data_IF_924190257603
#
_entry.id   IF_924190257603
#
_cell.length_a   1.000
_cell.length_b   1.000
_cell.length_c   1.000
_cell.angle_alpha   90.00
_cell.angle_beta   90.00
_cell.angle_gamma   90.00
#
_symmetry.space_group_name_H-M   'P 1'
#
loop_
_entity.id
_entity.type
_entity.pdbx_description
1 polymer ?
#
# COMPACT_ATOMS: atom_id res chain seq x y z
N UNK A 1 -11.40 -57.58 -30.23
CA UNK A 1 -10.18 -58.79 -30.02
C UNK A 1 -9.24 -58.61 -29.26
N UNK A 2 -8.84 -59.48 -28.92
CA UNK A 2 -7.61 -59.52 -27.72
C UNK A 2 -6.63 -59.41 -27.92
N UNK A 3 -5.76 -58.13 -27.34
CA UNK A 3 -4.10 -58.02 -28.05
C UNK A 3 -3.48 -57.71 -26.29
N UNK A 4 -3.42 -58.69 -25.48
CA UNK A 4 -2.31 -58.88 -24.71
C UNK A 4 -0.81 -59.19 -24.47
N UNK A 5 0.09 -58.77 -24.50
CA UNK A 5 1.75 -59.39 -23.99
C UNK A 5 2.06 -58.97 -22.34
N UNK A 6 2.92 -59.57 -22.07
CA UNK A 6 3.16 -59.71 -20.44
C UNK A 6 4.65 -59.92 -19.94
N UNK A 7 4.94 -60.09 -19.09
CA UNK A 7 6.30 -60.79 -18.73
C UNK A 7 7.71 -59.54 -18.81
N UNK A 8 8.44 -59.39 -17.77
CA UNK A 8 8.29 -60.09 -16.22
C UNK A 8 9.60 -59.60 -15.81
N UNK A 9 9.43 -59.78 -14.74
CA UNK A 9 11.04 -59.69 -13.75
C UNK A 9 11.83 -58.35 -13.50
N UNK A 10 12.97 -58.03 -12.82
CA UNK A 10 12.10 -58.74 -11.07
C UNK A 10 14.00 -58.89 -10.40
N UNK A 11 14.03 -58.44 -9.43
CA UNK A 11 15.58 -58.46 -9.15
C UNK A 11 15.87 -57.32 -7.79
N UNK A 12 15.59 -57.73 -6.21
CA UNK A 12 15.88 -56.91 -5.40
C UNK A 12 17.56 -57.28 -5.20
N UNK A 13 18.40 -56.63 -4.39
CA UNK A 13 19.32 -56.98 -3.51
C UNK A 13 19.90 -56.08 -2.80
N UNK A 14 20.28 -56.21 -1.48
CA UNK A 14 20.31 -55.51 0.15
C UNK A 14 21.79 -55.56 0.13
N UNK A 15 22.39 -54.34 0.32
CA UNK A 15 23.81 -54.46 1.62
C UNK A 15 23.78 -53.04 1.28
N UNK A 16 23.98 -52.12 2.77
CA UNK A 16 24.70 -52.49 3.43
C UNK A 16 26.42 -52.52 4.21
N UNK A 17 27.00 -51.36 4.31
CA UNK A 17 28.05 -50.94 4.70
C UNK A 17 28.90 -49.74 5.68
N UNK A 18 29.60 -50.07 7.01
CA UNK A 18 29.65 -48.68 7.47
C UNK A 18 31.29 -48.29 7.31
N UNK A 19 31.50 -47.15 7.43
CA UNK A 19 32.50 -46.42 7.60
C UNK A 19 32.85 -44.94 7.35
N UNK A 20 33.65 -44.18 8.13
CA UNK A 20 34.07 -44.31 9.49
C UNK A 20 35.18 -43.49 10.08
N UNK A 21 35.43 -42.19 9.69
CA UNK A 21 36.61 -41.24 10.56
C UNK A 21 36.47 -39.95 9.92
N UNK A 22 36.65 -38.55 10.17
CA UNK A 22 36.93 -38.66 11.70
C UNK A 22 38.44 -37.63 11.28
N UNK A 23 38.09 -36.47 11.90
CA UNK A 23 39.65 -35.44 12.64
C UNK A 23 40.68 -34.96 11.50
N UNK A 24 40.87 -33.76 11.17
CA UNK A 24 42.09 -32.71 11.71
C UNK A 24 41.65 -31.29 11.75
N UNK A 25 42.44 -30.66 12.54
CA UNK A 25 42.66 -29.55 12.73
C UNK A 25 43.37 -28.68 11.96
N UNK A 26 43.20 -27.51 11.13
CA UNK A 26 44.66 -26.66 11.22
C UNK A 26 43.84 -25.31 11.56
N UNK A 27 44.78 -24.26 12.42
CA UNK A 27 44.06 -22.98 13.00
C UNK A 27 46.04 -22.27 12.52
N UNK A 28 45.72 -20.84 11.46
CA UNK A 28 46.70 -20.13 11.59
C UNK A 28 45.78 -18.77 12.29
N UNK A 29 46.89 -17.93 13.08
CA UNK A 29 46.78 -16.90 13.07
C UNK A 29 48.37 -16.44 12.64
N UNK A 30 48.28 -15.20 12.40
CA UNK A 30 49.79 -14.50 12.23
C UNK A 30 49.22 -13.23 12.77
N UNK A 31 49.82 -12.34 14.11
CA UNK A 31 49.91 -11.27 14.73
C UNK A 31 50.92 -10.26 13.93
N UNK A 32 50.94 -9.40 15.53
CA UNK A 32 51.93 -8.13 15.12
C UNK A 32 52.12 -6.69 13.77
N UNK A 33 52.47 -5.86 14.38
CA UNK A 33 52.51 -4.66 15.72
C UNK A 33 52.88 -3.58 15.78
N UNK A 34 52.20 -2.64 16.90
CA UNK A 34 53.09 -1.32 17.11
C UNK A 34 51.56 -0.55 16.59
N UNK A 35 51.29 0.56 17.41
CA UNK A 35 52.08 1.69 18.64
C UNK A 35 52.81 2.54 18.04
N UNK A 36 52.77 3.82 18.17
CA UNK A 36 52.42 4.79 19.36
C UNK A 36 52.03 5.84 18.59
N UNK A 37 52.44 7.60 19.32
CA UNK A 37 51.66 7.73 20.70
C UNK A 37 51.39 9.51 20.92
N UNK A 38 50.28 9.44 21.84
CA UNK A 38 49.92 10.95 22.56
C UNK A 38 49.57 12.08 21.50
N UNK A 39 49.44 13.76 21.37
CA UNK A 39 49.07 13.98 23.43
C UNK A 39 48.20 14.94 23.09
N UNK A 40 47.87 15.81 24.25
CA UNK A 40 47.16 16.99 24.67
C UNK A 40 47.24 18.18 24.55
N UNK A 41 46.74 19.35 24.75
CA UNK A 41 46.65 20.59 24.95
C UNK A 41 47.91 21.56 25.80
N UNK A 42 48.32 22.85 25.65
CA UNK A 42 47.40 23.87 25.99
C UNK A 42 47.03 24.67 25.74
N UNK A 43 46.89 26.35 25.65
CA UNK A 43 46.38 27.29 25.41
C UNK A 43 46.94 29.06 25.41
N UNK A 44 46.46 30.06 24.48
CA UNK A 44 46.82 30.96 25.06
C UNK A 44 47.61 31.66 25.08
N UNK A 45 48.12 33.34 25.05
CA UNK A 45 47.19 34.23 24.70
C UNK A 45 48.06 35.36 23.43
N UNK A 46 46.98 36.56 23.13
CA UNK A 46 47.69 37.53 23.35
C UNK A 46 46.47 39.04 22.53
N UNK A 47 46.26 40.16 22.55
CA UNK A 47 45.69 41.22 21.88
C UNK A 47 46.74 42.06 21.90
N UNK A 48 46.31 43.32 21.42
CA UNK A 48 45.14 44.67 21.42
C UNK A 48 45.17 45.88 20.76
N UNK A 49 43.82 46.99 21.18
CA UNK A 49 43.77 47.51 20.26
C UNK A 49 42.09 47.93 20.02
N UNK A 50 41.20 49.26 20.26
CA UNK A 50 41.17 49.96 21.19
C UNK A 50 39.72 51.05 20.69
N UNK A 51 39.01 51.55 22.19
CA UNK A 51 38.02 52.53 21.56
C UNK A 51 37.20 53.22 22.38
N UNK A 52 37.96 53.59 23.64
CA UNK A 52 36.43 54.39 24.74
C UNK A 52 37.35 55.87 24.86
N UNK A 53 36.46 56.46 25.07
CA UNK A 53 35.01 56.66 26.28
C UNK A 53 33.84 57.59 26.01
N UNK A 54 32.60 57.73 26.46
CA UNK A 54 33.07 58.85 27.83
C UNK A 54 31.15 58.74 28.35
N UNK A 55 31.42 58.87 29.78
CA UNK A 55 30.16 59.14 30.49
C UNK A 55 30.28 60.00 31.50
N UNK A 56 29.53 60.48 32.65
CA UNK A 56 28.24 60.83 32.43
C UNK A 56 27.65 62.60 32.42
N UNK A 57 26.73 63.70 32.88
CA UNK A 57 26.20 63.27 34.02
C UNK A 57 25.10 62.75 34.60
N UNK A 58 24.39 62.77 35.83
CA UNK A 58 23.11 62.96 36.60
C UNK A 58 22.79 64.69 37.58
N UNK A 59 21.66 64.38 38.34
CA UNK A 59 20.86 64.56 38.60
C UNK A 59 20.58 66.00 39.44
N UNK A 60 19.69 67.00 40.21
CA UNK A 60 19.16 66.17 41.25
C UNK A 60 17.70 66.77 41.59
N UNK A 61 17.42 66.23 42.74
CA UNK A 61 16.47 66.76 43.65
C UNK A 61 15.43 67.97 43.41
N UNK A 62 14.07 67.87 44.10
CA UNK A 62 13.18 67.07 44.92
C UNK A 62 12.14 67.51 45.48
N UNK A 63 11.39 67.26 46.44
CA UNK A 63 10.47 67.05 47.56
C UNK A 63 9.42 67.91 47.61
N UNK A 64 8.04 66.86 47.68
CA UNK A 64 6.85 66.52 48.87
C UNK A 64 6.13 67.83 49.06
N UNK A 65 4.55 67.59 50.31
CA UNK A 65 3.77 67.84 49.42
C UNK A 65 2.74 68.51 49.85
N UNK A 66 1.27 68.81 49.52
CA UNK A 66 0.06 69.56 50.02
C UNK A 66 -1.09 68.84 50.11
N UNK A 67 -1.84 68.99 50.91
CA UNK A 67 -3.58 68.57 50.56
C UNK A 67 -4.66 69.54 51.27
N UNK A 68 -5.69 70.29 51.04
CA UNK A 68 -6.79 69.35 50.20
C UNK A 68 -7.99 70.58 50.08
N UNK A 69 -9.04 70.37 49.50
CA UNK A 69 -9.87 69.00 49.88
C UNK A 69 -10.40 68.79 48.51
N UNK A 70 -12.12 67.97 48.57
CA UNK A 70 -12.86 67.79 49.19
C UNK A 70 -13.29 66.33 49.44
N UNK A 71 -14.19 65.82 50.26
CA UNK A 71 -14.48 64.03 50.04
C UNK A 71 -16.42 64.31 49.63
N UNK A 72 -16.45 63.47 49.26
CA UNK A 72 -18.23 62.52 49.27
C UNK A 72 -18.41 61.46 48.60
N UNK A 73 -19.34 60.62 49.00
CA UNK A 73 -20.00 59.73 48.56
C UNK A 73 -18.95 58.33 48.26
N UNK A 74 -17.94 57.97 49.25
CA UNK A 74 -18.12 56.59 49.56
C UNK A 74 -19.22 55.87 50.02
N UNK A 75 -19.85 54.18 49.70
CA UNK A 75 -20.40 53.62 50.08
C UNK A 75 -20.83 52.28 49.62
N UNK A 76 -21.49 52.36 48.30
CA UNK A 76 -22.62 51.43 48.07
C UNK A 76 -22.35 50.78 46.77
N UNK A 77 -21.76 51.00 45.98
CA UNK A 77 -21.49 50.04 44.51
C UNK A 77 -20.33 48.68 44.93
N UNK A 78 -19.59 48.68 45.97
CA UNK A 78 -19.32 47.69 46.12
C UNK A 78 -19.75 45.91 46.87
N UNK A 79 -21.14 46.37 46.91
CA UNK A 79 -22.01 44.97 47.88
C UNK A 79 -22.90 44.55 46.90
N UNK A 80 -22.75 44.98 45.84
CA UNK A 80 -23.89 44.38 44.80
C UNK A 80 -23.27 43.25 44.04
N UNK A 81 -21.99 43.14 43.68
CA UNK A 81 -20.95 42.41 43.23
C UNK A 81 -20.57 40.97 43.19
N UNK A 82 -21.45 40.73 44.76
CA UNK A 82 -20.75 39.48 45.54
C UNK A 82 -22.08 38.51 45.45
N UNK A 83 -23.48 39.19 45.07
CA UNK A 83 -24.48 38.24 45.40
C UNK A 83 -24.68 37.37 43.71
N UNK A 84 -24.62 38.60 43.12
CA UNK A 84 -24.51 37.93 41.46
C UNK A 84 -23.62 36.71 41.05
N UNK A 85 -22.49 36.65 41.34
CA UNK A 85 -21.58 35.14 41.55
C UNK A 85 -21.68 34.34 42.33
N UNK A 86 -23.09 34.20 43.01
CA UNK A 86 -23.23 32.89 44.08
C UNK A 86 -24.30 31.96 43.58
N UNK A 87 -25.32 32.82 42.37
CA UNK A 87 -26.19 31.72 42.38
C UNK A 87 -26.73 31.16 41.12
N UNK A 88 -26.14 30.86 40.21
CA UNK A 88 -25.82 30.02 38.97
C UNK A 88 -25.60 28.64 39.10
N UNK A 89 -25.00 28.29 40.74
CA UNK A 89 -24.54 26.68 40.39
C UNK A 89 -25.15 25.70 41.32
N UNK A 90 -26.07 25.49 40.61
CA UNK A 90 -26.59 23.87 40.86
C UNK A 90 -27.99 23.46 39.69
N UNK A 91 -27.30 22.42 38.83
CA UNK A 91 -27.72 21.47 38.11
C UNK A 91 -26.89 21.15 37.55
N UNK A 92 -26.15 19.43 37.53
CA UNK A 92 -25.47 18.59 36.87
C UNK A 92 -26.14 17.93 36.65
N UNK A 93 -25.37 17.49 35.20
CA UNK A 93 -25.05 16.82 34.13
C UNK A 93 -24.02 16.44 33.08
N UNK A 94 -23.60 15.65 33.25
CA UNK A 94 -22.36 15.17 32.20
C UNK A 94 -22.42 15.84 30.72
N UNK A 95 -22.31 17.12 30.91
CA UNK A 95 -22.48 17.07 29.18
C UNK A 95 -20.92 17.61 28.79
N UNK A 96 -20.68 16.65 27.74
CA UNK A 96 -19.14 16.12 27.22
C UNK A 96 -18.27 17.63 27.38
N UNK A 97 -16.77 17.18 27.88
CA UNK A 97 -15.75 18.29 27.13
C UNK A 97 -15.53 17.98 25.74
N UNK A 98 -16.13 19.21 25.36
CA UNK A 98 -15.98 19.05 23.61
C UNK A 98 -14.26 18.92 23.33
N UNK A 99 -13.91 17.29 22.93
CA UNK A 99 -12.46 16.81 22.87
C UNK A 99 -12.20 17.29 21.42
N UNK A 100 -10.79 17.48 21.41
CA UNK A 100 -10.27 17.24 19.81
C UNK A 100 -11.30 16.55 18.76
N UNK A 101 -11.70 16.89 17.90
CA UNK A 101 -12.53 16.55 16.89
C UNK A 101 -11.62 15.37 16.17
N UNK A 102 -11.96 13.85 16.45
CA UNK A 102 -10.63 12.71 15.53
C UNK A 102 -10.32 12.03 17.13
N UNK A 103 -9.83 12.68 18.70
CA UNK A 103 -9.66 12.14 19.40
C UNK A 103 -10.05 11.10 20.27
N UNK A 104 -9.17 9.71 20.04
CA UNK A 104 -10.63 8.70 20.66
C UNK A 104 -10.21 8.41 22.41
N UNK A 105 -11.55 8.66 22.79
CA UNK A 105 -12.09 8.73 24.26
C UNK A 105 -12.54 7.31 24.85
N UNK A 106 -12.61 5.95 24.05
CA UNK A 106 -12.64 4.64 24.50
C UNK A 106 -11.68 4.29 25.29
N UNK A 107 -12.54 3.78 26.48
CA UNK A 107 -11.39 3.01 27.81
C UNK A 107 -10.88 2.30 27.71
N UNK A 108 -11.18 0.99 26.93
CA UNK A 108 -10.51 -0.16 26.59
C UNK A 108 -10.25 -0.69 25.20
N UNK A 109 -9.29 -0.96 25.04
CA UNK A 109 -8.86 -2.23 23.70
C UNK A 109 -10.04 -2.57 23.04
N UNK A 110 -9.64 -2.69 21.83
CA UNK A 110 -10.81 -3.64 20.70
C UNK A 110 -10.03 -4.72 20.05
N UNK A 111 -10.91 -5.87 19.94
CA UNK A 111 -10.41 -7.32 18.95
C UNK A 111 -11.29 -6.69 17.86
N UNK A 112 -10.30 -6.71 17.21
CA UNK A 112 -11.12 -7.33 15.73
C UNK A 112 -10.62 -8.25 14.80
N UNK A 113 -11.59 -9.33 14.04
CA UNK A 113 -11.23 -9.89 13.35
C UNK A 113 -11.11 -8.98 11.84
N UNK A 114 -9.84 -9.46 11.47
CA UNK A 114 -10.20 -8.22 9.92
C UNK A 114 -9.76 -9.63 8.94
N UNK A 115 -10.28 -10.11 7.78
CA UNK A 115 -10.56 -10.67 6.74
C UNK A 115 -10.45 -9.81 5.51
N UNK A 116 -9.35 -10.23 4.73
CA UNK A 116 -9.06 -9.60 3.34
C UNK A 116 -9.22 -10.57 2.03
N UNK A 117 -10.08 -10.13 1.36
CA UNK A 117 -10.72 -11.17 0.42
C UNK A 117 -10.09 -10.58 -1.02
N UNK A 118 -9.56 -11.40 -1.93
CA UNK A 118 -9.04 -11.30 -3.35
C UNK A 118 -10.39 -11.46 -3.89
N UNK A 119 -10.00 -10.16 -5.23
CA UNK A 119 -11.84 -10.72 -6.10
C UNK A 119 -10.84 -10.36 -7.49
N UNK A 120 -9.64 -10.31 -7.65
CA UNK A 120 -9.06 -10.36 -9.13
C UNK A 120 -9.18 -11.34 -9.43
N UNK A 121 -10.02 -11.89 -10.59
CA UNK A 121 -9.78 -12.87 -11.37
C UNK A 121 -10.34 -12.61 -13.07
N UNK A 122 -10.13 -13.52 -13.73
CA UNK A 122 -10.48 -13.36 -15.57
C UNK A 122 -11.85 -12.74 -15.82
N UNK A 123 -12.60 -12.87 -14.92
CA UNK A 123 -14.05 -12.04 -15.12
C UNK A 123 -13.90 -10.74 -14.98
N UNK A 124 -13.25 -10.07 -13.69
CA UNK A 124 -13.45 -9.23 -13.40
C UNK A 124 -12.24 -7.67 -13.97
N UNK A 125 -11.21 -8.84 -13.79
CA UNK A 125 -9.53 -8.26 -14.77
C UNK A 125 -9.24 -8.93 -16.15
N UNK A 126 -10.17 -9.14 -17.21
CA UNK A 126 -9.22 -10.04 -17.99
C UNK A 126 -8.06 -9.60 -18.70
N UNK A 127 -7.97 -8.35 -18.65
CA UNK A 127 -6.92 -7.72 -19.85
C UNK A 127 -5.63 -8.29 -19.04
N UNK A 128 -4.42 -8.72 -19.91
CA UNK A 128 -3.39 -9.58 -19.73
C UNK A 128 -3.49 -10.48 -18.13
N UNK A 129 -4.53 -10.97 -17.56
CA UNK A 129 -4.75 -11.42 -16.38
C UNK A 129 -3.37 -12.60 -16.19
N UNK A 130 -2.59 -12.82 -15.13
CA UNK A 130 -1.40 -13.40 -15.30
C UNK A 130 -2.33 -15.32 -15.02
N UNK A 131 -1.63 -15.95 -15.62
CA UNK A 131 -2.24 -17.52 -15.77
C UNK A 131 -1.05 -18.28 -15.32
N UNK A 132 0.44 -17.55 -15.54
CA UNK A 132 1.71 -18.66 -15.29
C UNK A 132 2.65 -17.65 -15.08
N UNK A 133 3.72 -18.24 -14.34
CA UNK A 133 5.13 -17.82 -13.72
C UNK A 133 5.36 -16.53 -13.46
N UNK A 134 4.79 -15.59 -12.39
CA UNK A 134 3.42 -16.66 -11.76
C UNK A 134 2.12 -16.43 -12.10
N UNK A 135 1.65 -17.35 -11.92
CA UNK A 135 -0.10 -17.14 -11.75
C UNK A 135 -0.31 -15.84 -11.07
N UNK A 136 -2.05 -14.86 -11.47
CA UNK A 136 -2.71 -14.56 -10.39
C UNK A 136 -2.79 -14.46 -8.77
N UNK A 137 -2.20 -13.60 -7.33
CA UNK A 137 -1.66 -14.12 -6.15
C UNK A 137 -1.47 -13.00 -5.41
N UNK A 138 -1.63 -13.16 -4.18
CA UNK A 138 -1.21 -11.65 -3.45
C UNK A 138 -0.10 -12.17 -2.54
N UNK A 139 0.31 -11.07 -1.79
CA UNK A 139 1.42 -11.26 -0.80
C UNK A 139 0.53 -11.45 0.64
N UNK A 140 1.47 -12.14 1.55
CA UNK A 140 1.32 -11.75 2.90
C UNK A 140 0.16 -10.13 3.22
N UNK A 141 -0.88 -10.35 3.86
CA UNK A 141 -1.20 -8.99 4.52
C UNK A 141 -0.37 -8.45 5.50
N UNK A 142 -0.07 -7.29 5.23
CA UNK A 142 0.78 -6.53 6.24
C UNK A 142 -0.29 -5.58 6.80
N UNK A 143 -0.86 -5.31 7.90
CA UNK A 143 -1.86 -3.95 9.18
C UNK A 143 -0.33 -3.87 10.10
N UNK A 144 -0.94 -2.39 10.56
CA UNK A 144 -0.53 -1.85 11.76
C UNK A 144 -1.06 -0.85 12.27
N UNK A 145 -1.31 -0.89 13.67
CA UNK A 145 -2.28 0.03 14.59
C UNK A 145 -1.67 1.02 14.80
N UNK A 146 -1.94 2.31 14.74
CA UNK A 146 -1.21 3.69 15.03
C UNK A 146 -2.15 4.63 15.26
N UNK A 147 -1.34 5.94 15.92
CA UNK A 147 -1.99 7.12 15.84
C UNK A 147 -1.62 7.95 14.99
N UNK A 148 -2.36 9.13 14.60
CA UNK A 148 -1.75 10.37 13.55
C UNK A 148 -0.23 10.74 13.83
N UNK A 149 0.46 10.02 14.27
CA UNK A 149 2.11 10.66 14.00
C UNK A 149 2.51 9.68 13.21
N UNK A 150 2.25 8.74 12.91
CA UNK A 150 2.96 7.79 12.08
C UNK A 150 1.75 7.78 10.89
N UNK A 151 2.64 7.12 9.60
CA UNK A 151 1.59 6.19 8.36
C UNK A 151 2.15 5.45 8.07
N UNK A 152 2.08 4.41 7.05
CA UNK A 152 2.16 2.76 6.65
C UNK A 152 2.76 3.59 5.29
N UNK A 153 1.77 4.36 4.50
CA UNK A 153 1.94 4.76 3.09
C UNK A 153 1.01 5.36 3.45
N UNK A 154 1.01 6.71 2.03
CA UNK A 154 0.08 7.87 1.85
C UNK A 154 -0.09 8.08 0.93
N UNK A 155 -1.48 8.21 -0.18
CA UNK A 155 -1.89 8.16 -1.31
C UNK A 155 -0.80 10.22 -1.73
N UNK A 156 -0.30 10.31 -2.67
CA UNK A 156 0.42 11.78 -2.48
C UNK A 156 1.90 11.69 -2.10
N UNK A 157 2.33 11.17 -1.02
CA UNK A 157 3.44 10.61 -1.07
C UNK A 157 4.54 10.19 -1.03
N UNK A 158 5.43 10.16 -1.41
CA UNK A 158 7.03 9.59 -1.54
C UNK A 158 7.08 8.07 -0.86
N UNK A 159 6.75 6.86 -1.07
CA UNK A 159 6.68 5.18 -0.90
C UNK A 159 8.22 5.36 -0.01
N UNK A 160 8.78 4.51 1.26
CA UNK A 160 9.26 4.85 2.28
C UNK A 160 10.24 3.44 1.55
N UNK A 161 11.26 3.00 1.76
CA UNK A 161 12.31 2.05 2.01
C UNK A 161 11.54 0.56 2.26
N UNK A 162 10.77 0.78 3.19
CA UNK A 162 10.14 -0.26 3.26
C UNK A 162 8.94 -0.47 2.58
N UNK A 163 7.87 0.45 2.25
CA UNK A 163 6.93 0.18 1.25
C UNK A 163 7.19 0.19 0.02
N UNK A 164 8.69 0.10 -0.73
CA UNK A 164 9.15 0.45 -1.64
C UNK A 164 9.45 -1.29 -2.14
N UNK A 165 10.58 -2.02 -0.97
CA UNK A 165 10.55 -3.03 -0.91
C UNK A 165 9.56 -4.36 -0.64
N UNK A 166 8.38 -3.78 0.03
CA UNK A 166 6.96 -4.75 -0.51
C UNK A 166 6.44 -4.78 -1.43
N UNK A 167 6.38 -3.57 -1.78
CA UNK A 167 5.64 -3.11 -3.19
C UNK A 167 6.56 -3.45 -4.20
N UNK A 168 7.61 -3.59 -4.41
CA UNK A 168 8.20 -4.14 -5.57
C UNK A 168 8.58 -5.76 -5.05
N UNK A 169 8.66 -6.60 -3.92
CA UNK A 169 9.63 -8.07 -3.85
C UNK A 169 8.91 -8.66 -2.73
N UNK A 170 7.55 -8.32 -1.83
CA UNK A 170 6.87 -8.67 -1.02
C UNK A 170 8.04 -8.61 0.50
N UNK A 171 9.00 -8.30 0.15
CA UNK A 171 9.67 -8.06 1.41
C UNK A 171 9.56 -7.17 2.75
N UNK A 172 9.31 -7.67 3.92
CA UNK A 172 9.04 -6.71 4.87
C UNK A 172 10.32 -6.93 6.20
N UNK A 173 11.11 -6.42 5.70
CA UNK A 173 12.47 -6.45 6.96
C UNK A 173 12.45 -4.87 7.35
N UNK A 174 12.88 -3.90 6.01
CA UNK A 174 12.83 -2.36 6.61
C UNK A 174 10.86 -2.28 7.06
N UNK A 175 10.26 -2.64 6.45
CA UNK A 175 8.52 -2.66 7.32
C UNK A 175 8.61 -2.85 8.65
N UNK A 176 8.89 -3.79 8.95
CA UNK A 176 9.28 -4.23 10.60
C UNK A 176 10.27 -2.94 11.11
N UNK A 177 11.62 -2.75 11.00
CA UNK A 177 12.53 -1.49 11.21
C UNK A 177 11.47 -0.42 11.62
N UNK A 178 11.07 0.18 10.43
CA UNK A 178 10.30 1.54 10.42
C UNK A 178 9.28 1.19 11.36
N UNK A 179 8.56 0.48 11.56
CA UNK A 179 7.17 0.23 12.60
C UNK A 179 7.78 -0.13 14.06
N UNK A 180 9.14 -0.80 14.30
CA UNK A 180 10.08 -0.92 15.25
C UNK A 180 10.12 0.24 15.81
N UNK A 181 10.61 1.28 15.10
CA UNK A 181 11.21 2.64 15.42
C UNK A 181 10.06 3.50 15.82
N UNK A 182 9.64 3.62 15.09
CA UNK A 182 7.48 4.20 15.56
C UNK A 182 7.32 3.84 16.85
N UNK A 183 7.20 2.86 16.73
CA UNK A 183 6.74 2.39 18.40
C UNK A 183 7.75 3.02 19.63
N UNK A 184 8.50 3.14 19.23
CA UNK A 184 9.53 3.25 20.28
C UNK A 184 9.75 5.01 20.75
N UNK A 185 8.79 5.42 19.35
CA UNK A 185 8.55 6.93 19.57
C UNK A 185 7.10 7.11 20.36
N UNK A 186 6.24 5.56 20.35
CA UNK A 186 4.91 5.07 21.01
C UNK A 186 3.70 5.64 19.87
N UNK A 187 4.65 6.12 18.30
CA UNK A 187 3.45 6.65 17.62
C UNK A 187 2.71 5.48 16.78
N UNK A 188 3.33 3.81 16.98
CA UNK A 188 2.74 2.91 16.60
C UNK A 188 2.45 1.69 17.84
N UNK A 189 1.10 1.03 17.67
CA UNK A 189 0.87 0.28 18.69
C UNK A 189 1.31 -1.32 17.98
N UNK A 190 0.65 -1.98 17.56
CA UNK A 190 1.30 -3.34 17.24
C UNK A 190 1.23 -3.10 15.47
N UNK A 191 2.02 -4.85 14.86
CA UNK A 191 2.21 -4.95 13.78
C UNK A 191 1.41 -6.26 13.22
N UNK A 192 0.77 -6.98 12.31
CA UNK A 192 -0.29 -8.04 12.32
C UNK A 192 0.11 -8.24 10.88
N UNK A 193 0.11 -10.00 10.50
CA UNK A 193 0.45 -10.75 9.17
C UNK A 193 -0.48 -11.56 8.69
N UNK A 194 -0.38 -11.86 7.74
CA UNK A 194 -1.79 -13.10 7.39
C UNK A 194 -0.60 -13.87 6.60
N UNK A 195 -0.65 -15.04 6.02
CA UNK A 195 -0.16 -15.85 4.80
C UNK A 195 -0.92 -15.12 3.81
N UNK A 196 0.46 -15.35 2.49
CA UNK A 196 -0.38 -14.96 1.17
C UNK A 196 -1.39 -15.61 0.62
N UNK A 197 -1.83 -15.50 -0.37
CA UNK A 197 -3.00 -16.09 -1.08
C UNK A 197 -2.71 -16.17 -2.09
N UNK A 198 -2.29 -17.83 -2.57
CA UNK A 198 -2.12 -18.34 -3.76
C UNK A 198 -2.59 -18.19 -5.23
N UNK A 199 -3.75 -17.51 -5.10
CA UNK A 199 -4.67 -16.82 -6.42
C UNK A 199 -5.49 -15.53 -6.27
N UNK A 200 -5.44 -15.02 -7.47
CA UNK A 200 -6.41 -14.03 -7.72
C UNK A 200 -7.57 -13.46 -6.76
N UNK A 201 -8.24 -14.55 -6.84
CA UNK A 201 -9.33 -15.03 -5.78
C UNK A 201 -9.45 -15.71 -4.33
N UNK A 202 -9.42 -15.41 -3.08
CA UNK A 202 -9.43 -16.37 -2.35
C UNK A 202 -9.55 -15.51 -1.09
N UNK A 203 -8.85 -15.44 0.41
CA UNK A 203 -9.14 -14.94 1.46
C UNK A 203 -8.52 -15.05 2.47
N UNK A 204 -8.07 -14.57 3.39
CA UNK A 204 -7.29 -14.52 4.40
C UNK A 204 -7.72 -13.75 5.82
N UNK A 205 -7.01 -14.10 6.95
CA UNK A 205 -7.76 -13.60 8.09
C UNK A 205 -6.55 -13.27 9.07
N UNK A 206 -6.95 -12.80 10.44
CA UNK A 206 -6.02 -12.11 11.35
C UNK A 206 -6.81 -11.88 12.65
N UNK A 207 -6.52 -12.01 14.04
CA UNK A 207 -7.27 -11.43 14.87
C UNK A 207 -6.52 -10.18 15.21
N UNK A 208 -6.59 -8.80 15.20
CA UNK A 208 -5.98 -7.76 15.62
C UNK A 208 -6.83 -6.76 16.73
N UNK A 209 -5.66 -5.97 17.35
CA UNK A 209 -6.22 -5.54 18.84
C UNK A 209 -5.66 -4.09 19.09
N UNK A 210 -6.76 -3.03 18.59
CA UNK A 210 -6.68 -1.67 18.36
C UNK A 210 -6.37 -1.17 20.05
N UNK A 211 -5.87 0.16 20.27
CA UNK A 211 -5.68 0.30 21.37
C UNK A 211 -6.48 2.44 21.67
N UNK A 212 -7.09 2.60 22.40
CA UNK A 212 -7.31 3.86 22.65
C UNK A 212 -6.29 5.65 21.70
N UNK A 213 -5.04 4.88 22.64
CA UNK A 213 -3.68 5.53 22.22
C UNK A 213 -3.39 5.12 20.61
N UNK A 214 -3.93 4.23 19.76
CA UNK A 214 -3.68 4.19 18.47
C UNK A 214 -4.89 3.59 17.85
N UNK A 215 -6.12 4.17 17.74
CA UNK A 215 -7.10 3.60 16.82
C UNK A 215 -7.26 3.58 15.08
N UNK A 216 -6.04 4.02 14.32
CA UNK A 216 -5.76 3.63 13.64
C UNK A 216 -5.58 2.96 13.06
N UNK A 217 -5.67 2.06 11.73
CA UNK A 217 -5.48 1.13 11.25
C UNK A 217 -5.35 1.53 9.62
N UNK A 218 -3.63 0.82 9.34
CA UNK A 218 -2.94 0.69 7.93
C UNK A 218 -3.15 -0.53 7.74
N UNK A 219 -3.06 -0.44 6.27
CA UNK A 219 -2.30 -2.25 5.72
C UNK A 219 -2.26 -1.67 4.39
N UNK A 220 -1.63 -2.79 3.74
CA UNK A 220 -0.84 -2.97 2.19
C UNK A 220 -0.77 -4.73 2.18
N UNK A 221 -0.99 -4.63 0.85
CA UNK A 221 -0.79 -6.15 0.41
C UNK A 221 -0.37 -6.06 -1.51
N UNK A 222 0.65 -6.75 -1.84
CA UNK A 222 1.18 -6.52 -2.90
C UNK A 222 0.35 -7.67 -4.01
N UNK A 223 0.15 -6.82 -4.90
CA UNK A 223 0.17 -7.63 -5.93
C UNK A 223 0.76 -8.90 -6.34
N UNK A 224 0.58 -9.59 -7.22
CA UNK A 224 1.70 -11.18 -7.29
C UNK A 224 1.41 -11.50 -9.13
N UNK A 225 1.92 -11.17 -9.89
CA UNK A 225 3.17 -10.50 -10.43
C UNK A 225 2.69 -8.93 -10.71
N UNK A 226 3.40 -7.77 -10.34
CA UNK A 226 3.27 -6.76 -10.84
C UNK A 226 4.80 -5.83 -10.10
N UNK A 227 5.20 -4.61 -11.42
CA UNK A 227 6.10 -3.75 -10.94
C UNK A 227 6.42 -3.43 -9.44
N UNK A 228 5.57 -2.24 -8.99
CA UNK A 228 5.53 -2.18 -7.44
C UNK A 228 4.10 -1.93 -6.88
N UNK A 229 3.23 -2.69 -7.38
CA UNK A 229 1.34 -2.07 -7.56
C UNK A 229 0.86 -3.22 -6.11
N UNK A 230 0.13 -2.68 -5.45
CA UNK A 230 0.02 -3.20 -4.01
C UNK A 230 -1.86 -2.69 -3.94
N UNK A 231 -2.86 -3.03 -2.98
CA UNK A 231 -3.82 -2.69 -2.59
C UNK A 231 -3.61 -2.51 -1.43
N UNK A 232 -4.12 -1.91 -0.47
CA UNK A 232 -4.20 -0.80 0.80
C UNK A 232 -5.22 -0.79 1.47
N UNK A 233 -5.05 0.23 2.62
CA UNK A 233 -5.61 1.62 3.24
C UNK A 233 -4.78 2.12 4.29
N UNK A 234 -4.80 3.38 4.13
CA UNK A 234 -4.32 4.21 5.11
C UNK A 234 -5.32 4.86 6.51
N UNK A 235 -4.78 4.71 7.57
CA UNK A 235 -5.50 5.67 8.78
C UNK A 235 -6.85 5.32 9.38
N UNK A 236 -7.36 4.15 8.26
CA UNK A 236 -8.48 3.93 9.00
C UNK A 236 -8.95 3.88 10.32
N UNK A 237 -9.95 4.89 10.70
CA UNK A 237 -10.17 5.43 12.10
C UNK A 237 -11.48 4.45 12.60
N UNK A 238 -10.69 2.89 13.72
CA UNK A 238 -11.93 2.29 13.76
C UNK A 238 -12.99 2.74 15.32
N UNK A 239 -12.44 4.12 15.82
CA UNK A 239 -13.08 4.49 17.45
C UNK A 239 -13.35 5.82 16.55
N UNK A 240 -14.22 6.13 17.21
CA UNK A 240 -15.34 7.34 17.26
C UNK A 240 -15.79 7.80 18.71
N UNK A 241 -15.37 9.28 19.27
CA UNK A 241 -15.21 9.64 20.52
C UNK A 241 -14.90 8.11 21.39
N UNK A 242 -16.14 7.78 22.30
CA UNK A 242 -15.92 6.88 23.60
C UNK A 242 -16.17 5.09 22.70
N UNK A 243 -16.10 5.30 21.55
CA UNK A 243 -16.59 3.94 20.92
C UNK A 243 -15.97 3.16 20.03
N UNK A 244 -16.13 1.79 20.18
CA UNK A 244 -15.32 0.91 18.68
C UNK A 244 -16.74 0.91 17.61
N UNK A 245 -16.39 0.89 16.80
CA UNK A 245 -16.93 0.94 15.18
C UNK A 245 -17.03 -0.91 15.63
N UNK A 246 -18.69 -1.59 15.29
CA UNK A 246 -18.90 -2.74 15.53
C UNK A 246 -18.50 -3.71 14.56
N UNK A 247 -18.57 -3.35 12.95
CA UNK A 247 -18.51 -3.62 11.67
C UNK A 247 -18.16 -3.12 10.77
N UNK A 248 -17.51 -2.92 10.10
CA UNK A 248 -16.62 -2.22 8.98
C UNK A 248 -16.50 -3.10 7.16
N UNK A 249 -16.88 -2.42 6.24
CA UNK A 249 -16.17 -3.30 5.14
C UNK A 249 -15.46 -2.67 3.95
N UNK A 250 -14.20 -2.67 3.62
CA UNK A 250 -13.89 -1.32 2.62
C UNK A 250 -13.33 -1.97 0.89
N UNK A 251 -14.36 -1.28 0.12
CA UNK A 251 -13.81 -2.06 -1.29
C UNK A 251 -12.16 -1.38 -1.63
N UNK A 252 -11.54 -2.30 -1.80
CA UNK A 252 -9.60 -1.87 -1.80
C UNK A 252 -9.68 -1.80 -3.46
N UNK A 253 -8.62 -0.77 -4.07
CA UNK A 253 -8.17 -0.55 -5.22
C UNK A 253 -7.00 -0.69 -5.58
N UNK A 254 -5.92 -0.64 -6.69
CA UNK A 254 -4.93 -0.86 -6.94
C UNK A 254 -4.37 0.69 -6.43
N UNK A 255 -2.87 0.44 -6.31
CA UNK A 255 -1.92 1.82 -5.96
C UNK A 255 -0.84 1.44 -6.35
N UNK A 256 -0.32 2.28 -7.28
CA UNK A 256 1.29 2.67 -8.15
C UNK A 256 2.24 2.86 -6.55
N UNK A 257 3.41 2.36 -6.44
CA UNK A 257 4.22 3.07 -5.57
C UNK A 257 5.21 3.78 -5.52
N UNK A 258 5.18 4.45 -6.92
CA UNK A 258 5.93 5.71 -8.09
C UNK A 258 7.38 4.96 -8.16
N UNK A 259 8.03 3.70 -7.82
CA UNK A 259 9.27 2.96 -7.46
C UNK A 259 9.68 2.41 -8.97
N UNK A 260 8.67 1.88 -9.45
CA UNK A 260 9.42 1.08 -10.98
C UNK A 260 8.40 1.50 -11.54
N UNK A 261 8.60 1.64 -13.19
CA UNK A 261 7.93 2.39 -13.79
C UNK A 261 7.52 1.53 -15.16
N UNK A 262 7.19 0.08 -14.55
CA UNK A 262 6.74 -1.67 -15.29
C UNK A 262 5.46 -1.07 -16.05
N UNK A 263 4.79 -1.22 -17.31
CA UNK A 263 3.27 -1.05 -17.83
C UNK A 263 2.45 -1.96 -17.21
N UNK A 264 3.04 -3.49 -17.19
CA UNK A 264 2.32 -4.68 -17.32
C UNK A 264 2.72 -5.56 -16.11
N UNK A 265 1.35 -6.25 -15.31
CA UNK A 265 1.16 -7.29 -14.38
C UNK A 265 3.36 -8.25 -14.48
N UNK A 266 3.81 -8.46 -15.41
CA UNK A 266 5.11 -9.37 -15.85
C UNK A 266 6.36 -8.27 -16.56
N UNK A 267 5.79 -6.86 -16.86
CA UNK A 267 7.13 -6.34 -17.09
C UNK A 267 8.25 -6.26 -16.56
N UNK A 268 9.34 -6.28 -17.05
CA UNK A 268 10.91 -6.28 -16.10
C UNK A 268 10.94 -4.87 -15.58
N UNK A 269 11.99 -5.48 -14.17
CA UNK A 269 12.01 -4.40 -13.60
C UNK A 269 12.70 -3.10 -14.06
N UNK A 270 12.24 -1.74 -13.79
CA UNK A 270 12.35 -0.85 -14.75
C UNK A 270 12.37 0.30 -13.49
N UNK A 271 13.05 0.49 -12.62
CA UNK A 271 13.42 1.94 -11.56
C UNK A 271 12.77 2.98 -11.80
N UNK A 272 11.91 3.58 -11.30
CA UNK A 272 11.19 5.47 -11.33
C UNK A 272 12.42 5.80 -11.14
N UNK A 273 12.72 6.78 -11.98
CA UNK A 273 13.99 7.87 -11.60
C UNK A 273 13.90 9.42 -12.39
N UNK A 274 13.06 10.14 -11.54
CA UNK A 274 13.48 10.19 -9.92
C UNK A 274 12.19 9.28 -9.38
N UNK A 275 12.25 8.93 -8.11
CA UNK A 275 10.76 8.21 -7.30
C UNK A 275 9.45 9.31 -7.51
N UNK A 276 8.36 8.63 -8.04
CA UNK A 276 7.12 9.23 -7.74
C UNK A 276 6.05 8.78 -6.60
N UNK A 277 5.35 9.96 -6.06
CA UNK A 277 4.49 9.67 -5.39
C UNK A 277 3.73 8.33 -5.41
N UNK A 278 3.27 7.79 -4.26
CA UNK A 278 2.14 6.67 -4.29
C UNK A 278 0.92 6.92 -5.09
N UNK A 279 0.22 6.34 -5.88
CA UNK A 279 -1.07 6.83 -6.58
C UNK A 279 -1.87 5.79 -6.86
N UNK A 280 -3.16 6.22 -6.78
CA UNK A 280 -4.08 5.17 -7.19
C UNK A 280 -4.58 5.07 -8.78
N UNK A 281 -4.40 3.72 -9.00
CA UNK A 281 -4.66 3.42 -10.67
C UNK A 281 -6.28 3.78 -10.93
N UNK A 282 -6.24 3.72 -11.87
CA UNK A 282 -8.08 3.73 -12.11
C UNK A 282 -8.32 3.09 -13.71
N UNK A 283 -9.12 3.17 -13.62
CA UNK A 283 -9.25 2.59 -15.37
C UNK A 283 -9.11 3.33 -16.67
N UNK A 284 -8.67 4.43 -16.34
CA UNK A 284 -8.08 5.33 -17.40
C UNK A 284 -6.52 6.19 -17.33
N UNK A 285 -6.43 6.33 -15.93
CA UNK A 285 -4.69 6.53 -15.55
C UNK A 285 -4.10 5.22 -14.67
N UNK A 286 -2.71 4.96 -14.85
CA UNK A 286 -2.21 6.24 -15.98
C UNK A 286 -2.63 4.88 -17.59
N UNK A 287 -2.56 6.13 -18.58
CA UNK A 287 -3.51 6.35 -19.95
C UNK A 287 -2.66 5.82 -21.33
N UNK A 288 -1.79 4.69 -20.32
CA UNK A 288 -1.18 4.01 -22.00
C UNK A 288 -1.65 3.04 -22.42
N UNK A 289 -2.30 2.40 -23.28
CA UNK A 289 -3.10 1.63 -23.95
C UNK A 289 -2.43 0.28 -23.12
N UNK A 290 -1.18 0.15 -23.21
CA UNK A 290 -0.67 -1.41 -22.54
C UNK A 290 -1.02 -1.58 -21.41
N UNK A 291 -0.91 -1.05 -20.43
CA UNK A 291 -1.33 -0.76 -19.30
C UNK A 291 -2.25 -1.89 -18.60
N UNK A 292 -1.97 -2.66 -17.48
CA UNK A 292 -3.22 -4.33 -17.46
C UNK A 292 -4.20 -3.67 -16.87
N UNK A 293 -4.06 -2.34 -16.02
CA UNK A 293 -5.57 -1.90 -15.36
C UNK A 293 -6.12 -0.64 -16.51
N UNK A 294 -5.62 -0.35 -17.67
CA UNK A 294 -6.41 0.36 -18.76
C UNK A 294 -7.43 0.02 -19.27
N UNK A 295 -8.68 0.05 -19.04
CA UNK A 295 -10.12 0.04 -19.13
C UNK A 295 -11.09 1.00 -19.86
N UNK A 296 -10.55 2.14 -21.01
CA UNK A 296 -11.00 3.23 -21.02
C UNK A 296 -12.95 3.28 -21.20
N UNK A 297 -13.41 1.73 -21.22
CA UNK A 297 -15.00 1.64 -21.17
C UNK A 297 -15.47 1.68 -19.92
N UNK A 298 -14.85 1.91 -18.81
CA UNK A 298 -15.13 1.44 -17.44
C UNK A 298 -15.35 3.05 -16.85
N UNK A 299 -15.99 3.89 -16.35
CA UNK A 299 -15.93 5.10 -15.55
C UNK A 299 -15.14 4.96 -14.53
N UNK A 300 -14.83 3.43 -13.72
CA UNK A 300 -14.18 3.30 -12.41
C UNK A 300 -13.67 1.74 -12.48
N UNK A 301 -12.85 0.81 -11.72
CA UNK A 301 -12.80 -0.37 -11.81
C UNK A 301 -13.36 -0.58 -10.89
N UNK A 302 -13.66 -1.85 -11.05
CA UNK A 302 -14.59 -3.19 -9.92
C UNK A 302 -13.43 -2.92 -8.89
N UNK A 303 -13.99 -3.22 -7.52
CA UNK A 303 -12.88 -3.63 -6.64
C UNK A 303 -12.44 -4.98 -6.58
N UNK A 304 -11.23 -4.99 -6.83
CA UNK A 304 -9.92 -6.20 -6.82
C UNK A 304 -9.26 -6.70 -5.87
N UNK A 305 -9.90 -6.49 -4.26
CA UNK A 305 -9.88 -6.67 -3.37
C UNK A 305 -11.00 -6.20 -2.11
N UNK A 306 -11.37 -6.91 -0.92
CA UNK A 306 -11.89 -5.82 0.44
C UNK A 306 -11.31 -6.53 1.27
N UNK A 307 -11.76 -6.10 2.52
CA UNK A 307 -11.38 -6.03 4.11
C UNK A 307 -12.97 -6.01 4.36
N UNK A 308 -13.25 -6.88 4.92
CA UNK A 308 -14.13 -6.68 6.43
C UNK A 308 -13.31 -6.73 7.96
N UNK A 309 -14.17 -5.92 8.51
CA UNK A 309 -13.34 -6.23 10.15
C UNK A 309 -14.72 -5.82 10.75
N UNK A 310 -14.47 -6.67 11.82
CA UNK A 310 -15.74 -7.04 12.83
C UNK A 310 -15.02 -6.74 14.25
N UNK A 311 -15.58 -6.26 15.08
CA UNK A 311 -15.38 -5.83 16.83
C UNK A 311 -16.10 -7.56 17.01
N UNK A 312 -15.03 -7.95 17.87
CA UNK A 312 -15.00 -9.06 18.74
C UNK A 312 -15.80 -9.04 20.30
N UNK A 313 -16.70 -9.71 20.53
CA UNK A 313 -17.85 -9.39 21.81
C UNK A 313 -16.50 -10.32 22.40
N UNK A 314 -15.77 -10.39 23.54
CA UNK A 314 -15.21 -11.05 24.80
C UNK A 314 -16.37 -11.82 25.32
N UNK A 315 -17.14 -12.91 25.16
CA UNK A 315 -17.58 -14.25 25.66
C UNK A 315 -16.12 -14.35 26.89
N UNK A 316 -17.15 -14.32 27.90
CA UNK A 316 -16.23 -14.57 29.51
C UNK A 316 -15.84 -16.44 29.11
N UNK A 317 -16.45 -17.28 28.18
CA UNK A 317 -16.29 -18.90 28.13
C UNK A 317 -14.92 -18.60 27.43
N UNK A 318 -13.91 -19.54 27.67
CA UNK A 318 -12.92 -19.83 27.29
C UNK A 318 -13.16 -20.84 25.97
N UNK A 319 -13.68 -20.45 24.95
CA UNK A 319 -13.76 -20.98 23.17
C UNK A 319 -12.66 -21.44 22.96
N UNK A 320 -12.27 -22.52 23.04
CA UNK A 320 -10.37 -23.30 22.38
C UNK A 320 -11.02 -22.91 20.67
N UNK A 321 -9.94 -22.23 20.01
CA UNK A 321 -9.91 -22.68 18.53
C UNK A 321 -11.35 -21.87 17.80
N UNK A 322 -11.24 -20.85 17.60
CA UNK A 322 -11.99 -19.67 16.64
C UNK A 322 -11.16 -20.14 15.09
N UNK A 323 -12.40 -21.58 14.51
CA UNK A 323 -11.69 -22.10 13.17
C UNK A 323 -11.67 -21.26 11.70
N UNK A 324 -11.04 -21.84 11.19
CA UNK A 324 -10.82 -21.34 10.11
C UNK A 324 -12.45 -20.91 8.61
N UNK A 325 -13.77 -20.66 9.63
CA UNK A 325 -14.56 -20.85 9.24
C UNK A 325 -15.59 -19.21 9.90
N UNK A 326 -14.96 -18.41 9.72
CA UNK A 326 -15.47 -17.26 9.88
C UNK A 326 -15.02 -16.46 8.26
N UNK A 327 -16.42 -17.47 7.63
CA UNK A 327 -16.73 -16.66 6.15
C UNK A 327 -17.18 -15.26 6.56
N UNK A 328 -16.69 -14.28 5.39
CA UNK A 328 -17.73 -12.92 5.08
C UNK A 328 -18.46 -13.16 5.16
N UNK A 329 -20.03 -12.58 5.39
CA UNK A 329 -20.95 -12.38 4.52
C UNK A 329 -21.14 -12.26 3.85
N UNK A 330 -21.51 -12.70 2.39
CA UNK A 330 -21.09 -12.33 1.08
C UNK A 330 -22.14 -10.55 0.89
N UNK A 331 -21.53 -9.21 1.22
CA UNK A 331 -22.07 -8.52 1.32
C UNK A 331 -22.14 -8.01 -0.43
N UNK A 332 -22.73 -7.90 -1.05
CA UNK A 332 -23.74 -7.75 -1.98
C UNK A 332 -22.97 -7.23 -3.89
N UNK A 333 -22.01 -8.15 -3.91
CA UNK A 333 -20.91 -8.24 -5.11
C UNK A 333 -22.03 -8.14 -6.48
N UNK A 334 -23.09 -7.26 -6.94
CA UNK A 334 -24.00 -7.38 -7.54
C UNK A 334 -23.96 -6.13 -8.64
N UNK A 335 -22.73 -5.54 -9.01
CA UNK A 335 -22.87 -4.48 -9.85
C UNK A 335 -21.34 -5.17 -10.87
N UNK A 336 -20.67 -5.76 -10.64
CA UNK A 336 -19.15 -5.97 -11.40
C UNK A 336 -19.34 -7.70 -11.81
N UNK A 337 -19.75 -8.09 -12.11
CA UNK A 337 -19.87 -9.90 -12.16
C UNK A 337 -18.94 -9.81 -13.16
N UNK A 338 -18.71 -9.36 -14.27
CA UNK A 338 -18.16 -9.58 -15.60
C UNK A 338 -17.57 -7.72 -16.10
N UNK A 339 -16.30 -7.63 -16.52
CA UNK A 339 -15.85 -6.59 -17.09
C UNK A 339 -15.68 -6.78 -18.51
N UNK A 340 -16.18 -6.12 -19.66
CA UNK A 340 -16.22 -5.80 -21.29
C UNK A 340 -14.47 -5.85 -21.45
N UNK A 341 -13.90 -6.39 -22.39
CA UNK A 341 -12.95 -6.11 -23.33
C UNK A 341 -12.79 -6.86 -23.50
N UNK A 342 -12.73 -5.66 -25.26
CA UNK A 342 -12.93 -5.95 -26.68
C UNK A 342 -11.62 -6.18 -27.27
N UNK A 343 -11.63 -6.88 -28.47
CA UNK A 343 -10.24 -7.09 -29.34
C UNK A 343 -10.01 -5.66 -29.73
N UNK A 344 -8.24 -5.56 -29.76
CA UNK A 344 -6.78 -5.28 -30.05
C UNK A 344 -7.24 -5.72 -31.34
N UNK A 345 -6.57 -5.14 -32.44
CA UNK A 345 -5.51 -5.96 -33.49
C UNK A 345 -4.62 -5.02 -34.03
N UNK A 346 -3.58 -5.37 -35.13
CA UNK A 346 -2.85 -4.87 -35.42
C UNK A 346 -3.24 -3.95 -36.18
N UNK A 347 -2.16 -2.65 -36.64
CA UNK A 347 -2.00 -2.25 -38.07
C UNK A 347 -2.23 -3.58 -38.83
N UNK A 348 -2.75 -3.43 -40.36
CA UNK A 348 -2.39 -4.14 -41.31
C UNK A 348 -0.62 -4.20 -42.15
N UNK A 349 -0.42 -5.39 -42.34
CA UNK A 349 0.48 -5.64 -42.74
C UNK A 349 0.71 -4.78 -44.54
N UNK A 350 1.65 -4.38 -45.11
CA UNK A 350 1.59 -4.18 -46.25
C UNK A 350 1.15 -5.48 -47.32
N UNK A 351 0.91 -5.00 -48.29
CA UNK A 351 0.12 -5.73 -49.44
C UNK A 351 1.48 -6.76 -50.05
N UNK A 352 0.72 -7.93 -49.53
CA UNK A 352 1.53 -9.22 -50.90
C UNK A 352 1.88 -9.02 -52.32
N UNK A 353 2.48 -9.58 -52.84
CA UNK A 353 2.67 -9.86 -54.28
C UNK A 353 1.38 -9.89 -55.01
N UNK A 354 0.84 -8.75 -56.07
CA UNK A 354 -0.25 -9.35 -57.00
C UNK A 354 0.00 -10.73 -57.78
N UNK A 355 -0.63 -11.69 -56.96
CA UNK A 355 -0.65 -12.95 -58.40
C UNK A 355 -2.13 -13.12 -58.77
N UNK A 356 -1.82 -13.62 -60.38
CA UNK A 356 -2.80 -13.99 -61.32
C UNK A 356 -2.14 -13.66 -62.48
N UNK A 357 -2.89 -14.12 -63.62
CA UNK A 357 -2.82 -14.48 -64.86
C UNK A 357 -3.08 -12.69 -65.29
N UNK A 358 -2.19 -12.23 -66.68
CA UNK A 358 -2.74 -10.59 -67.06
C UNK A 358 -3.88 -10.32 -67.72
N UNK A 359 -4.51 -11.74 -68.14
CA UNK A 359 -6.41 -11.73 -68.78
C UNK A 359 -7.11 -11.95 -67.89
N UNK A 360 -6.80 -12.24 -66.36
CA UNK A 360 -8.11 -12.27 -65.74
C UNK A 360 -7.89 -11.06 -64.16
N UNK A 361 -6.54 -10.61 -64.25
CA UNK A 361 -6.21 -9.63 -62.87
C UNK A 361 -5.50 -10.37 -62.20
N UNK A 362 -4.94 -10.28 -61.25
CA UNK A 362 -4.84 -10.86 -59.54
C UNK A 362 -5.27 -10.47 -58.55
N UNK A 363 -4.83 -11.47 -57.80
CA UNK A 363 -5.66 -10.70 -56.43
C UNK A 363 -4.05 -10.72 -55.12
N UNK A 364 -3.89 -9.62 -54.48
CA UNK A 364 -3.12 -9.76 -53.27
C UNK A 364 -3.83 -9.75 -51.89
N UNK A 365 -3.30 -9.96 -51.03
CA UNK A 365 -3.10 -10.26 -49.41
C UNK A 365 -2.89 -9.60 -48.96
N UNK A 366 -3.14 -9.21 -47.64
CA UNK A 366 -2.78 -8.52 -46.45
C UNK A 366 -3.38 -9.33 -44.91
N UNK A 367 -2.42 -9.21 -43.93
CA UNK A 367 -2.91 -10.08 -42.62
C UNK A 367 -2.59 -8.97 -41.95
N UNK A 368 -3.25 -9.03 -40.54
CA UNK A 368 -3.27 -8.51 -39.35
C UNK A 368 -2.88 -9.48 -38.43
N UNK A 369 -3.11 -8.98 -37.09
CA UNK A 369 -2.88 -10.05 -35.86
C UNK A 369 -3.35 -9.41 -35.00
N UNK A 370 -3.66 -10.24 -33.45
CA UNK A 370 -4.54 -9.70 -32.34
C UNK A 370 -3.81 -9.58 -31.19
N UNK A 371 -3.77 -8.29 -31.15
CA UNK A 371 -2.79 -8.13 -29.70
C UNK A 371 -3.31 -8.53 -28.67
N UNK A 372 -5.11 -7.96 -28.36
CA UNK A 372 -5.30 -7.93 -27.14
C UNK A 372 -6.73 -9.21 -27.40
N UNK A 373 -7.32 -10.24 -27.05
CA UNK A 373 -7.99 -11.25 -27.42
C UNK A 373 -9.35 -10.34 -26.38
N UNK A 374 -10.49 -10.60 -26.69
CA UNK A 374 -11.84 -10.04 -26.90
C UNK A 374 -12.27 -11.20 -25.09
N UNK A 375 -12.92 -10.29 -24.38
CA UNK A 375 -13.14 -11.32 -22.76
C UNK A 375 -14.82 -11.00 -22.22
N UNK A 376 -15.36 -11.55 -21.78
CA UNK A 376 -17.02 -11.79 -21.46
C UNK A 376 -17.66 -10.68 -23.04
N UNK A 377 -18.57 -9.34 -22.20
CA UNK A 377 -19.08 -8.59 -22.94
C UNK A 377 -18.75 -8.05 -24.17
N UNK A 378 -17.35 -7.99 -24.31
CA UNK A 378 -16.58 -7.11 -25.39
C UNK A 378 -16.48 -7.70 -27.09
N UNK A 379 -16.17 -6.73 -27.66
CA UNK A 379 -16.83 -6.47 -29.47
C UNK A 379 -15.39 -7.77 -30.00
N UNK A 380 -15.72 -9.02 -30.31
CA UNK A 380 -14.96 -9.47 -30.88
C UNK A 380 -14.06 -8.98 -31.81
N UNK A 381 -13.15 -9.98 -32.61
CA UNK A 381 -11.91 -9.71 -33.75
C UNK A 381 -12.52 -8.95 -34.84
N UNK A 382 -12.10 -7.92 -35.72
CA UNK A 382 -12.68 -8.08 -36.89
C UNK A 382 -11.66 -8.89 -37.86
N UNK A 383 -11.64 -9.36 -39.03
CA UNK A 383 -11.65 -9.84 -40.16
C UNK A 383 -9.47 -9.74 -40.01
N UNK A 384 -9.00 -10.92 -40.07
CA UNK A 384 -7.77 -10.88 -39.85
C UNK A 384 -6.69 -11.10 -40.67
N UNK A 385 -7.26 -11.09 -42.44
CA UNK A 385 -6.91 -11.29 -43.55
C UNK A 385 -7.76 -10.46 -44.42
N UNK A 386 -7.25 -9.91 -45.75
CA UNK A 386 -7.98 -8.92 -46.18
C UNK A 386 -7.57 -9.20 -48.01
N UNK A 387 -8.22 -9.71 -48.85
CA UNK A 387 -7.72 -9.61 -50.14
C UNK A 387 -8.17 -8.42 -50.76
N UNK A 388 -7.70 -7.73 -52.09
CA UNK A 388 -7.87 -6.99 -53.00
C UNK A 388 -7.93 -7.49 -54.38
N UNK A 389 -8.27 -7.27 -55.30
CA UNK A 389 -7.88 -7.00 -56.75
C UNK A 389 -6.79 -6.10 -57.39
N UNK A 390 -6.29 -6.56 -58.37
CA UNK A 390 -4.86 -5.61 -58.35
C UNK A 390 -4.54 -6.33 -60.47
N UNK A 391 -3.45 -5.24 -60.95
CA UNK A 391 -2.83 -5.75 -61.80
C UNK A 391 -1.93 -5.94 -61.44
N UNK A 392 -1.25 -8.06 -62.08
CA UNK A 392 0.22 -7.88 -61.59
C UNK A 392 1.55 -7.14 -62.30
N UNK A 393 2.52 -7.22 -61.52
CA UNK A 393 3.63 -6.06 -62.23
C UNK A 393 4.06 -6.19 -63.48
N UNK A 394 4.02 -7.48 -63.94
CA UNK A 394 4.50 -8.57 -65.05
C UNK A 394 3.49 -7.86 -66.17
N UNK A 395 2.11 -7.26 -66.05
CA UNK A 395 1.12 -6.92 -66.94
C UNK A 395 1.66 -5.73 -67.31
N UNK A 396 1.85 -5.03 -66.27
CA UNK A 396 2.24 -3.58 -66.37
C UNK A 396 3.23 -2.96 -68.07
N UNK A 397 3.55 -3.98 -68.54
CA UNK A 397 4.76 -3.50 -69.52
C UNK A 397 4.54 -3.10 -70.87
N UNK A 398 2.83 -3.21 -71.31
CA UNK A 398 2.46 -2.87 -72.52
C UNK A 398 1.30 -1.55 -72.38
N UNK A 399 1.95 -0.69 -72.64
CA UNK A 399 1.39 0.57 -72.72
C UNK A 399 1.96 1.30 -74.00
#
# INVERSE_FOLDING_TARGET
>A
MKGKVFFGGGGDLKAAGRGGQRDTLSRAQTEAEHQTWSSCHPADPLSPRSGAPARPPSPPEGLVPTMSPDSLFQGWLQRLLVIVLKLTLSCGDPGAVAGRTGECTARHPASYILVFTGLWSPQTFPKQYPLFRPPAQWSKLIAVTHSSEFHLWQEGELASRGVRSFAEQGVTVELVKDAREARRRRAVGSMYRTAGIPAGTGHSSTELVLQPRSPLLSLMVKLIPSPDWFVGVDSLNLCEGGQWKQEMTLDLHPYDAGTDSGFTFSSPNFPSTPQENVTKITSQIPNHPANSFYYPRLPELPPLATIWLRRQVRSPVRQNRLSNHILPHPTKAQHFSETPLDCEVSLWSSWGLCLGPCSEGGVRHRTRYILLKPANTGVPCPELEEQAECMPHHCQAHN
#
